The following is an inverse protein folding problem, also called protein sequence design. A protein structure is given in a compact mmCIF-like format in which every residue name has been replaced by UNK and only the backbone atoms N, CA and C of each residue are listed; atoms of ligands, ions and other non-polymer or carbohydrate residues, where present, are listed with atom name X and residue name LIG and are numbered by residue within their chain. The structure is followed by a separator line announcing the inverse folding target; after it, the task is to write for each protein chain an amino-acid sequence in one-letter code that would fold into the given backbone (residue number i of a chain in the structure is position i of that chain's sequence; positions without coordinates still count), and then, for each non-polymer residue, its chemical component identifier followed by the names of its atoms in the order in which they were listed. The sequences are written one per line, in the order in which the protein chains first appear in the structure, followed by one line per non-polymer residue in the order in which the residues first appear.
data_IF_042259876225
#
_entry.id   IF_042259876225
#
_cell.length_a   1.000
_cell.length_b   1.000
_cell.length_c   1.000
_cell.angle_alpha   90.00
_cell.angle_beta   90.00
_cell.angle_gamma   90.00
#
_symmetry.space_group_name_H-M   'P 1'
#
loop_
_entity.id
_entity.type
_entity.pdbx_description
1 polymer ?
#
# COMPACT_ATOMS: atom_id res chain seq x y z
N UNK A 1 -9.48 -25.89 -14.46
CA UNK A 1 -9.50 -24.51 -15.18
C UNK A 1 -10.03 -23.82 -13.98
N UNK A 2 -9.82 -21.92 -14.13
CA UNK A 2 -9.78 -21.30 -13.20
C UNK A 2 -11.51 -20.91 -12.96
N UNK A 3 -11.81 -20.68 -14.33
CA UNK A 3 -13.17 -20.55 -14.48
C UNK A 3 -14.58 -21.80 -15.07
N UNK A 4 -15.42 -21.85 -14.67
CA UNK A 4 -16.53 -22.80 -15.13
C UNK A 4 -17.47 -22.03 -15.72
N UNK A 5 -18.38 -22.50 -16.57
CA UNK A 5 -19.63 -21.80 -17.25
C UNK A 5 -20.89 -22.86 -17.26
N UNK A 6 -21.79 -22.63 -16.71
CA UNK A 6 -22.86 -23.02 -16.61
C UNK A 6 -23.79 -23.20 -17.90
N UNK A 7 -23.89 -24.44 -18.39
CA UNK A 7 -24.34 -24.85 -20.00
C UNK A 7 -25.86 -24.35 -19.95
N UNK A 8 -26.82 -23.89 -19.01
CA UNK A 8 -27.95 -24.14 -19.42
C UNK A 8 -27.97 -22.32 -19.00
N UNK A 9 -27.46 -21.19 -18.50
CA UNK A 9 -27.71 -20.09 -18.38
C UNK A 9 -26.55 -19.15 -18.77
N UNK A 10 -25.28 -19.65 -18.94
CA UNK A 10 -23.98 -18.62 -19.79
C UNK A 10 -23.36 -18.42 -17.92
N UNK A 11 -23.94 -18.84 -16.76
CA UNK A 11 -23.54 -18.24 -15.47
C UNK A 11 -21.54 -18.36 -15.29
N UNK A 12 -20.59 -17.41 -15.70
CA UNK A 12 -19.37 -18.19 -15.48
C UNK A 12 -19.12 -17.50 -13.93
N UNK A 13 -18.73 -18.71 -13.26
CA UNK A 13 -17.88 -18.53 -11.98
C UNK A 13 -16.75 -18.98 -11.40
N UNK A 14 -15.99 -19.22 -10.65
CA UNK A 14 -14.53 -19.44 -9.73
C UNK A 14 -15.06 -20.66 -9.52
N UNK A 15 -13.66 -21.47 -10.19
CA UNK A 15 -13.75 -22.87 -9.50
C UNK A 15 -12.62 -22.83 -8.25
N UNK A 16 -12.20 -21.63 -7.80
CA UNK A 16 -11.47 -21.91 -6.94
C UNK A 16 -11.13 -20.48 -6.71
N UNK A 17 -10.96 -20.01 -4.85
CA UNK A 17 -10.88 -18.55 -4.56
C UNK A 17 -9.49 -18.04 -4.62
N UNK A 18 -8.42 -17.86 -6.11
CA UNK A 18 -7.11 -17.93 -6.73
C UNK A 18 -7.05 -16.72 -7.11
N UNK A 19 -7.67 -15.68 -7.41
CA UNK A 19 -7.45 -14.65 -8.48
C UNK A 19 -6.39 -14.10 -7.00
N UNK A 20 -5.15 -13.22 -8.12
CA UNK A 20 -4.35 -12.36 -7.98
C UNK A 20 -3.96 -11.49 -8.50
N UNK A 21 -4.86 -10.62 -9.04
CA UNK A 21 -4.40 -9.49 -9.40
C UNK A 21 -2.86 -8.52 -9.63
N UNK A 22 -1.79 -9.08 -8.86
CA UNK A 22 -0.46 -8.74 -9.01
C UNK A 22 0.07 -9.71 -10.05
N UNK A 23 -0.80 -10.69 -9.95
CA UNK A 23 -0.56 -11.70 -10.58
C UNK A 23 -0.63 -11.61 -12.00
N UNK A 24 -2.01 -12.07 -12.48
CA UNK A 24 -2.92 -11.88 -13.04
C UNK A 24 -3.75 -11.06 -12.88
N UNK A 25 -4.23 -9.54 -14.07
CA UNK A 25 -5.37 -8.44 -13.74
C UNK A 25 -6.29 -8.59 -14.89
N UNK A 26 -6.15 -9.42 -15.54
CA UNK A 26 -7.43 -9.92 -17.17
C UNK A 26 -6.94 -11.46 -17.43
N UNK A 27 -8.00 -11.85 -17.84
CA UNK A 27 -8.37 -13.08 -18.29
C UNK A 27 -9.13 -12.78 -19.58
N UNK A 28 -8.91 -13.95 -20.77
CA UNK A 28 -9.70 -13.70 -22.07
C UNK A 28 -10.19 -14.93 -22.24
N UNK A 29 -11.25 -15.09 -21.90
CA UNK A 29 -11.81 -16.61 -22.07
C UNK A 29 -13.00 -16.33 -23.42
N UNK A 30 -12.93 -17.94 -24.31
CA UNK A 30 -13.49 -18.11 -25.37
C UNK A 30 -14.26 -19.09 -24.66
N UNK A 31 -15.40 -18.65 -24.85
CA UNK A 31 -16.94 -19.33 -25.14
C UNK A 31 -16.84 -20.07 -26.56
N UNK A 32 -17.81 -21.19 -25.84
CA UNK A 32 -18.72 -22.06 -27.41
C UNK A 32 -19.99 -22.11 -26.96
N UNK A 33 -20.83 -21.79 -27.78
CA UNK A 33 -22.40 -21.97 -27.80
C UNK A 33 -22.55 -23.10 -28.61
N UNK A 34 -23.09 -23.98 -28.73
CA UNK A 34 -23.39 -25.08 -29.20
C UNK A 34 -24.86 -26.06 -29.28
N UNK A 35 -25.71 -26.22 -30.40
CA UNK A 35 -26.95 -26.32 -30.49
C UNK A 35 -27.14 -28.23 -30.15
N UNK A 36 -28.04 -28.59 -30.26
CA UNK A 36 -28.50 -30.05 -29.75
C UNK A 36 -28.14 -30.48 -28.61
N UNK A 37 -28.01 -29.24 -27.64
CA UNK A 37 -28.06 -30.03 -26.25
C UNK A 37 -26.51 -30.22 -26.07
N UNK A 38 -24.92 -29.50 -26.66
CA UNK A 38 -24.11 -29.87 -26.80
C UNK A 38 -22.89 -31.06 -27.42
N UNK A 39 -24.32 -31.47 -28.08
CA UNK A 39 -23.74 -32.59 -28.72
C UNK A 39 -22.45 -32.33 -29.72
N UNK A 40 -21.46 -33.58 -30.33
CA UNK A 40 -20.16 -32.84 -30.79
C UNK A 40 -20.74 -32.38 -32.29
N UNK A 41 -21.72 -32.98 -33.03
CA UNK A 41 -22.32 -32.93 -34.16
C UNK A 41 -22.83 -31.67 -34.41
N UNK A 42 -23.58 -30.92 -33.03
CA UNK A 42 -24.10 -29.91 -33.40
C UNK A 42 -23.43 -28.39 -33.82
N UNK A 43 -23.81 -27.43 -34.51
CA UNK A 43 -23.56 -26.29 -34.80
C UNK A 43 -22.73 -25.50 -34.14
N UNK A 44 -21.95 -24.96 -33.68
CA UNK A 44 -21.72 -24.21 -32.90
C UNK A 44 -20.96 -22.64 -33.20
N UNK A 45 -21.21 -21.49 -32.45
CA UNK A 45 -20.51 -20.45 -32.76
C UNK A 45 -19.95 -20.64 -31.26
N UNK A 46 -18.39 -19.48 -31.34
CA UNK A 46 -18.03 -18.82 -30.35
C UNK A 46 -17.96 -16.92 -30.18
N UNK A 47 -17.73 -16.94 -28.76
CA UNK A 47 -17.96 -15.32 -28.09
C UNK A 47 -16.54 -15.22 -27.62
N UNK A 48 -16.13 -14.24 -27.33
CA UNK A 48 -15.12 -13.95 -25.96
C UNK A 48 -15.49 -12.74 -24.83
N UNK A 49 -14.83 -13.38 -23.84
CA UNK A 49 -15.44 -12.82 -22.78
C UNK A 49 -14.14 -12.20 -22.14
N UNK A 50 -14.27 -10.87 -21.85
CA UNK A 50 -12.51 -10.18 -21.41
C UNK A 50 -13.06 -10.60 -19.38
N UNK A 51 -12.59 -10.81 -18.66
CA UNK A 51 -12.60 -10.40 -17.00
C UNK A 51 -11.14 -9.59 -16.62
N UNK A 52 -11.84 -8.72 -15.76
CA UNK A 52 -10.79 -7.43 -14.94
C UNK A 52 -11.22 -8.39 -13.57
N UNK A 53 -9.53 -8.88 -13.08
CA UNK A 53 -9.64 -8.85 -11.72
C UNK A 53 -9.59 -7.30 -10.56
N UNK A 54 -10.70 -7.23 -9.92
CA UNK A 54 -10.65 -5.75 -8.80
C UNK A 54 -9.53 -6.41 -8.02
N UNK A 55 -8.83 -5.06 -7.83
CA UNK A 55 -7.83 -4.53 -6.36
C UNK A 55 -8.18 -4.70 -5.46
N UNK A 56 -7.22 -5.83 -4.61
CA UNK A 56 -7.80 -6.44 -3.09
C UNK A 56 -6.21 -4.98 -2.03
N UNK A 57 -6.64 -4.51 -1.16
CA UNK A 57 -5.37 -4.12 -0.10
C UNK A 57 -4.62 -5.43 0.28
N UNK A 58 -3.69 -6.31 -0.73
CA UNK A 58 -3.45 -7.45 0.51
C UNK A 58 -2.15 -7.11 0.21
N UNK A 59 -1.48 -5.70 0.14
CA UNK A 59 -0.18 -5.55 -0.04
C UNK A 59 0.20 -4.21 1.06
N UNK A 60 1.00 -4.53 2.17
CA UNK A 60 1.05 -3.34 2.82
C UNK A 60 2.27 -2.38 2.33
N UNK A 61 2.23 -1.02 2.76
CA UNK A 61 3.15 0.08 2.15
C UNK A 61 4.37 -0.50 3.08
N UNK A 62 5.24 0.03 2.04
CA UNK A 62 6.92 -0.42 2.77
C UNK A 62 7.78 0.81 2.55
N UNK A 63 8.02 1.32 3.72
CA UNK A 63 9.36 2.94 3.72
C UNK A 63 9.99 2.15 2.59
N UNK A 64 10.19 3.05 1.67
CA UNK A 64 11.94 2.89 1.15
C UNK A 64 13.24 3.14 1.65
N UNK A 65 13.09 3.28 2.74
CA UNK A 65 14.49 3.13 3.88
C UNK A 65 13.60 2.75 5.19
N UNK A 66 14.38 1.94 6.24
CA UNK A 66 13.82 1.27 7.24
C UNK A 66 14.55 2.19 8.09
N UNK A 67 15.43 2.98 8.62
CA UNK A 67 15.98 4.01 9.02
C UNK A 67 16.48 5.74 8.00
N UNK A 68 15.98 6.89 7.95
CA UNK A 68 16.50 7.85 7.96
C UNK A 68 16.96 8.57 8.80
N UNK A 69 18.24 8.78 8.92
CA UNK A 69 19.37 9.77 9.31
C UNK A 69 19.06 11.26 8.57
N UNK A 70 19.19 12.24 9.81
CA UNK A 70 19.33 13.29 9.03
C UNK A 70 19.71 14.44 9.87
N UNK A 71 20.47 15.43 10.14
CA UNK A 71 20.38 16.38 10.71
C UNK A 71 19.66 18.23 10.70
N UNK A 72 19.41 18.36 11.86
CA UNK A 72 18.92 20.14 12.02
C UNK A 72 19.51 20.20 13.52
N UNK A 73 19.71 22.07 12.54
CA UNK A 73 20.17 22.87 13.94
C UNK A 73 19.33 22.79 15.09
N UNK A 74 19.91 22.87 16.08
CA UNK A 74 18.73 23.30 17.41
C UNK A 74 18.43 24.45 17.29
N UNK A 75 17.11 24.78 17.87
CA UNK A 75 16.00 26.11 17.90
C UNK A 75 15.44 26.20 16.65
N UNK A 76 15.60 25.34 15.61
CA UNK A 76 14.94 25.30 13.96
C UNK A 76 13.32 25.13 14.66
N UNK A 77 12.79 25.78 13.88
CA UNK A 77 10.71 25.55 14.09
C UNK A 77 10.63 25.68 12.91
N UNK A 78 9.18 25.25 12.49
CA UNK A 78 8.35 25.15 11.43
C UNK A 78 9.42 24.63 9.89
N UNK A 79 10.01 24.04 10.31
CA UNK A 79 11.16 23.73 9.14
C UNK A 79 10.47 22.27 8.02
N UNK A 80 11.03 21.82 7.10
CA UNK A 80 11.10 20.36 6.75
C UNK A 80 11.70 19.67 7.37
N UNK A 81 11.89 18.08 7.96
CA UNK A 81 12.78 17.71 8.09
C UNK A 81 13.42 16.70 7.54
N UNK A 82 12.43 15.97 6.82
CA UNK A 82 12.98 14.66 5.76
C UNK A 82 10.81 14.88 5.02
N UNK A 83 11.66 13.52 4.25
CA UNK A 83 10.37 12.97 3.01
C UNK A 83 10.99 11.40 3.38
N UNK A 84 9.55 11.06 3.78
CA UNK A 84 9.40 9.20 3.94
C UNK A 84 8.71 8.85 2.58
N UNK A 85 8.89 8.10 1.62
CA UNK A 85 8.52 7.49 0.54
C UNK A 85 8.39 5.99 0.66
N UNK A 86 7.20 5.76 0.06
CA UNK A 86 6.92 4.37 0.09
C UNK A 86 6.52 3.47 -1.16
N UNK A 87 6.75 2.17 -0.67
CA UNK A 87 6.75 1.33 -1.68
C UNK A 87 5.52 0.35 -1.52
N UNK A 88 4.20 -0.15 -2.49
CA UNK A 88 3.07 -0.42 -2.27
C UNK A 88 2.98 -0.96 -4.04
N UNK A 89 2.21 -2.42 -3.83
CA UNK A 89 1.91 -3.06 -5.23
C UNK A 89 0.72 -3.10 -5.50
N UNK A 90 -0.36 -2.53 -5.24
CA UNK A 90 -1.89 -2.19 -5.02
C UNK A 90 -1.62 -1.02 -5.88
N UNK A 91 -2.46 -1.33 -6.54
CA UNK A 91 -2.94 -0.09 -7.90
C UNK A 91 -3.41 1.28 -7.27
N UNK A 92 -2.16 2.10 -7.93
CA UNK A 92 -1.62 3.43 -7.87
C UNK A 92 -2.98 4.09 -7.98
N UNK A 93 -3.42 5.22 -6.79
CA UNK A 93 -3.76 6.09 -6.32
C UNK A 93 -5.24 5.74 -5.96
N UNK A 94 -5.37 3.87 -5.52
CA UNK A 94 -6.64 3.56 -4.78
C UNK A 94 -6.21 3.90 -3.60
N UNK A 95 -7.37 3.86 -2.36
CA UNK A 95 -7.05 3.84 -1.32
C UNK A 95 -6.39 2.63 -0.40
N UNK A 96 -6.36 1.47 -1.57
CA UNK A 96 -5.37 0.39 -1.13
C UNK A 96 -4.18 1.09 -1.48
N UNK A 97 -3.46 1.81 -2.02
CA UNK A 97 -2.28 2.12 -2.49
C UNK A 97 -1.53 3.29 -1.64
N UNK A 98 -2.90 4.46 -0.90
CA UNK A 98 -2.71 5.59 -0.52
C UNK A 98 -2.16 5.69 0.61
N UNK A 99 -1.02 5.75 1.32
CA UNK A 99 -0.31 5.42 2.48
C UNK A 99 -0.87 6.50 3.59
N UNK A 100 -0.85 6.20 4.55
CA UNK A 100 -1.30 6.86 6.46
C UNK A 100 0.13 6.89 6.97
N UNK A 101 0.72 8.24 7.50
CA UNK A 101 1.59 8.18 8.42
C UNK A 101 1.43 8.30 9.66
N UNK A 102 2.02 7.74 10.45
CA UNK A 102 1.94 8.17 11.92
C UNK A 102 2.71 7.85 13.07
N UNK A 103 3.24 9.19 13.78
CA UNK A 103 4.63 9.10 14.71
C UNK A 103 3.94 8.26 16.05
N UNK A 104 4.33 7.49 16.01
CA UNK A 104 4.18 6.44 17.41
C UNK A 104 5.01 5.91 18.32
N UNK A 105 5.97 6.67 18.14
CA UNK A 105 7.37 7.02 19.37
C UNK A 105 7.82 7.98 19.07
N UNK A 106 9.04 8.50 20.23
CA UNK A 106 9.59 9.77 20.18
C UNK A 106 8.86 10.95 20.02
N UNK A 107 7.46 11.75 20.14
CA UNK A 107 7.30 12.57 19.78
C UNK A 107 6.07 12.72 21.10
N UNK A 108 6.77 12.69 22.55
CA UNK A 108 6.25 13.08 23.78
C UNK A 108 6.06 14.18 23.81
N UNK A 109 6.38 14.96 23.36
CA UNK A 109 6.63 16.26 23.37
C UNK A 109 6.09 17.18 22.46
N UNK A 110 5.42 16.77 21.39
CA UNK A 110 4.43 17.17 20.16
C UNK A 110 5.80 18.14 19.55
N UNK A 111 6.46 17.53 19.67
CA UNK A 111 7.56 18.80 18.94
C UNK A 111 7.68 18.63 17.16
N UNK A 112 7.27 17.42 16.44
CA UNK A 112 7.43 17.00 15.33
C UNK A 112 5.66 16.63 14.73
N UNK A 113 5.47 16.55 13.71
CA UNK A 113 4.55 16.46 12.83
C UNK A 113 4.51 15.45 11.27
N UNK A 114 3.66 15.27 11.03
CA UNK A 114 3.74 14.61 9.19
C UNK A 114 2.73 14.51 8.85
N UNK A 115 3.20 15.12 7.43
CA UNK A 115 1.89 15.18 6.34
C UNK A 115 1.93 14.67 5.72
N UNK A 116 1.06 14.08 5.21
CA UNK A 116 0.86 13.05 3.78
C UNK A 116 0.60 13.79 2.84
N UNK A 117 1.28 13.65 1.84
CA UNK A 117 0.96 14.06 -0.15
C UNK A 117 0.69 12.41 -0.22
N UNK A 118 -0.98 12.44 -1.18
CA UNK A 118 -1.22 11.43 -1.52
C UNK A 118 -0.96 10.99 -2.87
N UNK A 119 -0.68 12.76 -3.79
CA UNK A 119 -0.28 12.36 -5.25
C UNK A 119 0.99 12.15 -5.43
N UNK A 120 1.79 11.99 -4.65
CA UNK A 120 3.06 11.44 -4.58
C UNK A 120 3.68 10.08 -3.39
N UNK A 121 2.71 9.90 -2.75
CA UNK A 121 2.46 8.90 -1.76
C UNK A 121 3.58 8.97 -0.50
N UNK A 122 3.94 10.39 -0.60
CA UNK A 122 4.73 10.45 0.95
C UNK A 122 4.42 11.37 2.12
N UNK A 123 5.16 10.75 2.86
CA UNK A 123 5.08 11.48 4.33
C UNK A 123 5.84 12.69 4.64
N UNK A 124 5.78 13.58 4.72
CA UNK A 124 7.02 14.64 4.92
C UNK A 124 6.46 14.91 6.56
N UNK A 125 8.15 14.63 7.30
CA UNK A 125 8.35 15.23 8.42
C UNK A 125 8.38 16.74 8.39
N UNK A 126 7.90 17.18 9.58
CA UNK A 126 8.21 18.55 10.24
C UNK A 126 8.32 19.05 11.52
N UNK A 127 9.31 20.13 11.52
CA UNK A 127 9.36 20.22 12.99
C UNK A 127 8.63 21.36 13.75
N UNK A 128 8.34 21.83 14.56
CA UNK A 128 6.97 22.35 15.16
C UNK A 128 7.77 23.22 16.26
N UNK A 129 8.30 22.68 16.99
CA UNK A 129 8.73 23.27 18.64
C UNK A 129 10.80 23.04 18.33
N UNK A 130 11.62 23.54 18.24
CA UNK A 130 12.75 23.47 18.30
C UNK A 130 13.16 23.14 19.06
N UNK A 131 14.49 21.93 18.74
CA UNK A 131 14.96 20.81 19.63
C UNK A 131 16.14 21.70 20.34
N UNK A 132 16.79 22.08 21.78
CA UNK A 132 17.25 22.25 22.42
C UNK A 132 18.57 21.29 22.31
N UNK A 133 20.37 21.36 22.22
CA UNK A 133 21.76 20.68 21.98
C UNK A 133 21.86 20.21 23.15
N UNK A 134 21.75 20.66 24.31
CA UNK A 134 22.28 20.35 25.63
C UNK A 134 21.25 19.61 26.15
N UNK A 135 20.16 19.57 25.63
CA UNK A 135 19.08 19.08 26.56
C UNK A 135 18.98 17.81 25.61
N UNK A 136 19.41 17.58 23.84
CA UNK A 136 18.97 16.39 23.39
C UNK A 136 19.71 16.66 21.66
N UNK A 137 20.60 15.89 22.10
CA UNK A 137 21.14 15.51 20.77
C UNK A 137 20.64 14.57 19.53
N UNK A 138 20.23 13.47 19.90
CA UNK A 138 19.43 12.89 19.09
C UNK A 138 18.15 12.84 19.48
N UNK A 139 17.16 12.96 18.35
CA UNK A 139 15.67 12.58 18.93
C UNK A 139 15.40 11.05 17.50
N UNK A 140 14.66 10.17 18.32
CA UNK A 140 14.38 8.91 17.25
C UNK A 140 12.76 8.51 17.25
N UNK A 141 12.46 9.03 16.16
CA UNK A 141 10.90 9.14 15.97
C UNK A 141 10.67 7.24 15.29
N UNK A 142 9.61 6.92 15.56
CA UNK A 142 8.93 5.63 15.56
C UNK A 142 7.94 6.12 14.49
N UNK A 143 7.61 5.71 12.70
CA UNK A 143 6.74 6.42 12.12
C UNK A 143 5.94 4.74 11.71
N UNK A 144 4.77 4.47 12.21
CA UNK A 144 4.19 3.53 11.15
C UNK A 144 3.21 3.92 10.05
N UNK A 145 3.40 2.80 8.89
CA UNK A 145 3.05 3.11 7.85
C UNK A 145 1.34 2.64 7.31
N UNK A 146 0.49 2.54 6.95
CA UNK A 146 -0.51 2.14 6.52
C UNK A 146 -1.23 2.54 5.24
N UNK A 147 -2.08 1.55 4.71
CA UNK A 147 -3.52 2.71 4.01
C UNK A 147 -4.17 2.72 4.13
N UNK A 148 -5.36 3.34 3.64
CA UNK A 148 -6.32 4.24 3.83
C UNK A 148 -7.66 3.59 3.91
N UNK A 149 -7.50 1.76 3.82
CA UNK A 149 -8.36 1.22 4.17
C UNK A 149 -7.77 -0.09 4.31
N UNK A 150 -8.62 -0.89 5.25
CA UNK A 150 -8.21 -1.81 5.92
C UNK A 150 -7.44 -3.13 5.13
N UNK A 151 -6.73 -3.91 5.88
CA UNK A 151 -6.19 -5.69 4.92
C UNK A 151 -7.10 -6.54 4.52
N UNK A 152 -7.08 -6.79 3.64
CA UNK A 152 -7.87 -8.25 3.05
C UNK A 152 -6.79 -9.12 2.89
N UNK A 153 -6.74 -9.98 3.53
CA UNK A 153 -6.17 -11.43 3.85
C UNK A 153 -7.11 -12.62 2.70
N UNK A 154 -6.13 -13.03 1.98
CA UNK A 154 -6.33 -14.05 1.73
C UNK A 154 -6.44 -15.05 2.40
N UNK A 155 -7.35 -16.23 2.20
CA UNK A 155 -8.11 -17.32 2.94
C UNK A 155 -6.51 -18.19 3.83
N UNK A 156 -5.25 -17.92 2.92
CA UNK A 156 -4.50 -18.52 3.36
C UNK A 156 -2.79 -17.80 4.37
N UNK A 157 -3.13 -16.37 3.82
CA UNK A 157 -2.34 -15.50 4.31
C UNK A 157 -2.60 -15.41 6.00
N UNK A 158 -0.64 -15.14 6.88
CA UNK A 158 -1.07 -14.92 7.91
C UNK A 158 -1.09 -12.82 8.49
N UNK A 159 -1.08 -12.61 9.32
CA UNK A 159 -1.46 -11.45 9.63
C UNK A 159 -0.80 -10.50 8.63
N UNK A 160 -1.25 -9.08 7.95
CA UNK A 160 0.11 -8.63 6.80
C UNK A 160 0.39 -7.45 8.28
N UNK A 161 1.66 -7.50 8.22
CA UNK A 161 2.30 -6.38 9.06
C UNK A 161 2.42 -5.00 8.35
N UNK A 162 1.68 -4.20 9.19
CA UNK A 162 1.77 -2.73 9.25
C UNK A 162 3.40 -2.66 9.01
N UNK A 163 3.97 -1.78 8.21
CA UNK A 163 5.86 -1.09 8.01
C UNK A 163 5.71 0.18 9.20
N UNK A 164 7.05 0.03 9.74
CA UNK A 164 7.59 0.49 10.83
C UNK A 164 8.95 1.18 10.43
N UNK A 165 8.51 2.12 9.83
CA UNK A 165 10.28 3.38 9.83
C UNK A 165 11.09 3.92 11.52
N UNK A 166 12.08 4.36 11.05
CA UNK A 166 12.76 5.06 12.34
C UNK A 166 13.10 6.00 11.48
N UNK A 167 13.07 7.44 11.95
CA UNK A 167 13.86 8.55 11.64
C UNK A 167 14.66 8.84 13.03
N UNK A 168 16.04 9.50 12.93
CA UNK A 168 17.03 9.68 13.34
C UNK A 168 17.16 10.84 12.90
N UNK A 169 16.82 12.08 14.29
CA UNK A 169 17.03 13.54 13.99
C UNK A 169 18.24 13.78 14.86
N UNK A 170 19.59 14.01 14.05
CA UNK A 170 20.62 14.88 15.00
C UNK A 170 20.48 16.27 14.99
N UNK A 171 20.84 16.61 16.67
CA UNK A 171 20.52 18.16 16.64
C UNK A 171 22.35 18.63 16.44
N UNK A 172 22.43 19.50 15.40
CA UNK A 172 23.74 19.97 15.54
C UNK A 172 23.68 21.32 16.53
N UNK A 173 24.14 21.50 17.48
CA UNK A 173 24.71 23.06 18.20
C UNK A 173 24.76 24.31 17.39
N UNK A 174 24.51 25.49 17.78
CA UNK A 174 24.85 26.92 17.49
C UNK A 174 25.71 27.42 18.19
N UNK A 175 26.56 27.26 18.42
CA UNK A 175 27.34 28.09 19.43
C UNK A 175 26.86 29.53 19.88
N UNK A 176 26.37 29.92 20.90
CA UNK A 176 25.87 30.94 21.16
C UNK A 176 26.27 32.33 21.57
#
# INVERSE_FOLDING_TARGET
SLFTVKADTGDISLQTPSLDREKIDRYTVLLEARDMGGQSFGLCNTGTVVIEVGDANDHAPMCEHGVYEVFILENTVNAEVTKIGVIDKDIRGTPAWHATFNIIKGNEDGSFKIETNKDSNTGTLCIKKGLDYEKTKERRLEIVVNNEVPYVLAPNLGPISTSTCVVVVKVRDVDE
#
